data_IF_497238569047
#
_entry.id   IF_497238569047
#
_cell.length_a   1.000
_cell.length_b   1.000
_cell.length_c   1.000
_cell.angle_alpha   90.00
_cell.angle_beta   90.00
_cell.angle_gamma   90.00
#
_symmetry.space_group_name_H-M   'P 1'
#
loop_
_entity.id
_entity.type
_entity.pdbx_description
1 polymer ?
#
# COMPACT_ATOMS: atom_id res chain seq x y z
N UNK A 1 -10.23 -10.62 29.76
CA UNK A 1 -9.48 -10.24 31.36
C UNK A 1 -9.97 -11.25 32.51
N UNK A 2 -10.95 -10.02 33.26
CA UNK A 2 -11.86 -10.60 34.23
C UNK A 2 -12.60 -12.09 34.19
N UNK A 3 -12.95 -12.41 32.79
CA UNK A 3 -13.42 -13.59 32.92
C UNK A 3 -11.51 -14.98 32.88
N UNK A 4 -10.71 -14.77 32.91
CA UNK A 4 -9.73 -15.46 32.98
C UNK A 4 -9.45 -15.39 34.52
N UNK A 5 -9.41 -14.54 35.30
CA UNK A 5 -9.15 -14.16 36.47
C UNK A 5 -10.68 -14.78 37.30
N UNK A 6 -11.64 -15.38 36.90
CA UNK A 6 -12.47 -15.80 37.98
C UNK A 6 -12.22 -17.18 37.35
N UNK A 7 -11.81 -17.51 36.52
CA UNK A 7 -11.10 -19.28 36.38
C UNK A 7 -10.06 -19.51 36.82
N UNK A 8 -8.54 -18.68 36.72
CA UNK A 8 -7.50 -18.99 37.22
C UNK A 8 -6.84 -18.32 38.49
N UNK A 9 -7.41 -17.79 39.11
CA UNK A 9 -7.38 -16.95 40.53
C UNK A 9 -7.16 -17.97 41.62
N UNK A 10 -8.91 -19.33 41.20
CA UNK A 10 -8.75 -20.36 42.23
C UNK A 10 -8.03 -21.25 42.16
N UNK A 11 -7.36 -21.82 41.19
CA UNK A 11 -6.38 -22.33 40.66
C UNK A 11 -4.94 -21.91 40.72
N UNK A 12 -4.75 -20.71 41.42
CA UNK A 12 -3.31 -20.20 41.48
C UNK A 12 -3.70 -20.16 43.17
N UNK A 13 -4.21 -20.62 44.24
CA UNK A 13 -4.68 -20.70 44.92
C UNK A 13 -4.44 -22.02 45.64
N UNK A 14 -4.75 -22.60 45.30
CA UNK A 14 -4.28 -24.58 45.68
C UNK A 14 -2.96 -24.71 45.57
N UNK A 15 -2.03 -25.27 46.23
CA UNK A 15 -0.92 -25.65 45.80
C UNK A 15 -0.46 -26.51 44.68
N UNK A 16 -1.24 -27.72 44.42
CA UNK A 16 -1.41 -28.94 43.12
C UNK A 16 -2.72 -28.75 42.16
N UNK A 17 -2.24 -28.19 40.86
CA UNK A 17 -3.27 -28.18 40.02
C UNK A 17 -2.96 -29.70 39.10
N UNK A 18 -4.54 -30.14 39.51
CA UNK A 18 -4.42 -31.56 38.74
C UNK A 18 -4.80 -31.25 37.33
N UNK A 19 -4.60 -32.50 36.72
CA UNK A 19 -5.12 -32.61 35.07
C UNK A 19 -6.57 -31.84 34.41
N UNK A 20 -7.35 -33.22 35.38
CA UNK A 20 -8.71 -32.55 35.33
C UNK A 20 -9.19 -30.99 35.22
N UNK A 21 -8.79 -30.56 36.38
CA UNK A 21 -9.02 -28.73 36.84
C UNK A 21 -8.15 -28.50 35.54
N UNK A 22 -7.16 -28.25 35.54
CA UNK A 22 -6.76 -28.08 34.43
C UNK A 22 -7.11 -27.83 32.73
N UNK A 23 -7.91 -29.20 32.58
CA UNK A 23 -8.70 -28.95 31.72
C UNK A 23 -10.35 -28.73 31.64
N UNK A 24 -10.55 -28.35 32.48
CA UNK A 24 -12.22 -28.00 33.00
C UNK A 24 -12.03 -26.10 32.44
N UNK A 25 -10.90 -25.75 33.20
CA UNK A 25 -10.43 -24.20 32.85
C UNK A 25 -10.01 -24.17 31.44
N UNK A 26 -9.08 -25.11 30.73
CA UNK A 26 -9.10 -25.17 29.10
C UNK A 26 -10.00 -25.14 28.48
N UNK A 27 -10.79 -26.16 28.73
CA UNK A 27 -12.42 -26.37 28.01
C UNK A 27 -13.33 -24.98 28.43
N UNK A 28 -13.17 -23.82 29.10
CA UNK A 28 -13.87 -22.94 29.79
C UNK A 28 -13.52 -21.54 29.23
N UNK A 29 -12.14 -21.68 29.03
CA UNK A 29 -11.74 -20.62 27.95
C UNK A 29 -11.19 -20.47 26.73
N UNK A 30 -11.35 -21.91 26.18
CA UNK A 30 -10.93 -22.72 24.82
C UNK A 30 -9.11 -21.91 24.82
N UNK A 31 -8.43 -22.57 25.87
CA UNK A 31 -7.08 -22.40 25.66
C UNK A 31 -6.72 -23.67 25.57
N UNK A 32 -5.36 -24.10 25.52
CA UNK A 32 -4.57 -25.47 25.61
C UNK A 32 -4.68 -25.50 27.26
N UNK A 33 -4.70 -26.76 27.56
CA UNK A 33 -4.29 -27.26 28.79
C UNK A 33 -2.58 -26.39 29.46
N UNK A 34 -1.86 -26.23 28.75
CA UNK A 34 -0.37 -25.47 28.64
C UNK A 34 -0.64 -24.62 28.96
N UNK A 35 -1.23 -23.38 28.45
CA UNK A 35 -2.22 -22.12 28.42
C UNK A 35 -2.42 -21.63 29.58
N UNK A 36 -3.09 -22.81 30.22
CA UNK A 36 -3.92 -22.97 31.62
C UNK A 36 -2.70 -22.88 32.35
N UNK A 37 -1.83 -23.48 32.39
CA UNK A 37 -0.46 -23.56 33.60
C UNK A 37 0.54 -22.40 33.24
N UNK A 38 0.52 -22.12 32.15
CA UNK A 38 1.16 -20.59 32.28
C UNK A 38 0.63 -19.02 32.74
N UNK A 39 -1.07 -19.17 32.55
CA UNK A 39 -1.83 -18.02 33.28
C UNK A 39 -1.42 -18.84 34.87
N UNK A 40 -1.80 -19.99 35.84
CA UNK A 40 -1.80 -20.13 37.13
C UNK A 40 0.01 -19.28 37.32
N UNK A 41 0.92 -19.76 36.61
CA UNK A 41 2.15 -19.80 36.83
C UNK A 41 2.20 -18.09 37.12
N UNK A 42 1.55 -17.16 35.87
CA UNK A 42 1.30 -15.81 36.26
C UNK A 42 0.84 -15.54 37.18
N UNK A 43 0.02 -15.90 37.48
CA UNK A 43 -1.02 -15.38 38.67
C UNK A 43 -0.26 -15.22 40.03
N UNK A 44 -0.02 -16.90 40.39
CA UNK A 44 1.16 -17.16 41.64
C UNK A 44 2.67 -16.31 41.65
N UNK A 45 3.29 -15.68 40.08
CA UNK A 45 4.28 -15.13 40.49
C UNK A 45 3.83 -13.58 40.28
N UNK A 46 2.31 -13.41 40.24
CA UNK A 46 2.30 -11.92 40.36
C UNK A 46 1.73 -11.20 41.16
N UNK A 47 1.03 -10.16 41.73
CA UNK A 47 0.10 -9.51 42.50
C UNK A 47 -1.53 -9.63 43.41
N UNK A 48 -1.68 -10.98 41.90
CA UNK A 48 -2.98 -11.74 42.03
C UNK A 48 -3.73 -10.57 41.76
N UNK A 49 -3.69 -9.56 41.45
CA UNK A 49 -4.39 -8.82 40.00
C UNK A 49 -4.86 -9.09 39.59
N UNK A 50 -6.39 -8.64 38.20
CA UNK A 50 -6.71 -9.04 36.93
C UNK A 50 -5.58 -8.25 35.89
N UNK A 51 -4.61 -7.57 35.66
CA UNK A 51 -3.84 -7.41 35.46
C UNK A 51 -2.58 -8.07 34.98
N UNK A 52 -2.72 -9.31 36.11
CA UNK A 52 -1.80 -10.22 36.00
C UNK A 52 -2.27 -11.60 34.50
N UNK A 53 -3.05 -11.65 34.36
CA UNK A 53 -3.79 -12.58 33.65
C UNK A 53 -4.21 -11.64 32.12
N UNK A 54 -3.74 -10.66 31.88
CA UNK A 54 -3.77 -9.65 30.59
C UNK A 54 -3.12 -10.61 29.71
N UNK A 55 -3.72 -10.70 28.16
CA UNK A 55 -2.92 -11.11 27.42
C UNK A 55 -1.28 -10.01 27.30
N UNK A 56 -0.14 -10.55 27.49
CA UNK A 56 0.95 -9.90 27.42
C UNK A 56 1.26 -9.15 26.10
N UNK A 57 1.33 -8.20 25.54
CA UNK A 57 1.63 -7.44 24.43
C UNK A 57 3.18 -8.20 23.69
N UNK A 58 2.43 -8.99 22.70
CA UNK A 58 4.18 -9.36 21.34
C UNK A 58 5.02 -8.49 21.64
N UNK A 59 6.24 -8.65 22.21
CA UNK A 59 7.46 -7.90 22.35
C UNK A 59 8.17 -7.32 20.78
N UNK A 60 7.31 -7.95 20.19
CA UNK A 60 7.19 -7.06 18.22
C UNK A 60 6.32 -7.49 17.60
N UNK A 61 5.14 -6.14 18.16
CA UNK A 61 4.49 -6.03 17.13
C UNK A 61 3.95 -6.08 15.33
N UNK A 62 3.24 -6.67 14.66
CA UNK A 62 2.75 -5.98 13.68
C UNK A 62 2.17 -4.82 13.59
N UNK A 63 3.78 -3.82 12.75
CA UNK A 63 2.69 -2.53 12.56
C UNK A 63 3.97 -1.07 13.31
N UNK A 64 5.08 -2.16 14.33
CA UNK A 64 6.06 -1.30 14.96
C UNK A 64 7.31 -1.57 14.34
N UNK A 65 8.22 -0.44 13.98
CA UNK A 65 9.10 -0.40 13.03
C UNK A 65 10.46 -1.02 14.19
N UNK A 66 10.96 -1.51 13.57
CA UNK A 66 12.53 -2.74 14.42
C UNK A 66 13.69 -1.66 13.87
N UNK A 67 13.95 -0.56 13.48
CA UNK A 67 14.67 0.16 13.02
C UNK A 67 14.94 1.17 14.24
N UNK A 68 16.01 1.60 14.37
CA UNK A 68 16.45 2.82 15.79
C UNK A 68 15.75 3.97 14.99
N UNK A 69 15.60 4.72 16.53
CA UNK A 69 15.03 6.29 15.83
C UNK A 69 15.95 7.05 14.93
N UNK A 70 17.23 6.84 15.19
CA UNK A 70 18.07 7.58 14.54
C UNK A 70 17.89 7.28 12.89
N UNK A 71 18.11 6.19 12.80
CA UNK A 71 17.97 5.60 11.13
C UNK A 71 16.26 5.76 10.44
N UNK A 72 15.65 6.27 10.93
CA UNK A 72 14.27 6.40 10.77
C UNK A 72 14.30 7.99 10.54
N UNK A 73 14.93 8.71 11.17
CA UNK A 73 15.50 10.04 11.26
C UNK A 73 15.82 10.72 9.84
N UNK A 74 17.13 9.54 9.86
CA UNK A 74 17.65 10.05 8.30
C UNK A 74 16.72 9.73 7.36
N UNK A 75 16.25 8.54 7.19
CA UNK A 75 15.50 8.44 5.85
C UNK A 75 14.11 8.78 5.83
N UNK A 76 13.29 9.65 6.87
CA UNK A 76 12.57 10.44 6.46
C UNK A 76 13.40 11.90 5.91
N UNK A 77 14.01 12.42 6.51
CA UNK A 77 14.80 13.89 6.27
C UNK A 77 15.39 13.45 4.57
N UNK A 78 15.93 12.28 4.28
CA UNK A 78 16.12 12.31 2.66
C UNK A 78 15.19 11.91 2.02
N UNK A 79 14.04 11.56 2.68
CA UNK A 79 13.15 11.05 1.69
C UNK A 79 12.14 12.80 1.30
N UNK A 80 11.84 13.86 2.15
CA UNK A 80 11.71 15.35 2.23
C UNK A 80 12.70 15.55 0.63
N UNK A 81 14.08 15.71 1.42
CA UNK A 81 14.69 16.97 0.58
C UNK A 81 15.67 15.75 -0.26
N UNK A 82 15.10 14.77 -1.14
CA UNK A 82 15.87 14.01 -2.07
C UNK A 82 14.99 13.37 -2.97
N UNK A 83 14.27 12.56 -2.17
CA UNK A 83 13.48 11.38 -2.65
C UNK A 83 11.87 12.02 -3.83
N UNK A 84 11.34 12.98 -2.70
CA UNK A 84 10.31 13.83 -2.82
C UNK A 84 10.19 15.17 -3.71
N UNK A 85 11.06 14.83 -5.13
CA UNK A 85 11.57 16.08 -5.91
C UNK A 85 10.75 15.98 -7.24
N UNK A 86 10.75 16.66 -8.07
CA UNK A 86 10.86 16.68 -9.33
C UNK A 86 12.43 15.77 -10.37
N UNK A 87 12.97 15.86 -9.58
CA UNK A 87 14.35 14.92 -9.81
C UNK A 87 14.07 13.41 -10.31
N UNK A 88 13.07 13.09 -9.48
CA UNK A 88 12.89 11.35 -9.69
C UNK A 88 14.03 10.43 -9.33
N UNK A 89 14.35 10.76 -8.27
CA UNK A 89 15.83 9.75 -7.86
C UNK A 89 15.05 8.19 -7.80
N UNK A 90 15.83 7.39 -8.80
CA UNK A 90 15.87 5.89 -8.21
C UNK A 90 16.14 5.52 -6.98
N UNK A 91 14.83 4.49 -6.40
CA UNK A 91 15.33 3.64 -5.39
C UNK A 91 16.82 3.56 -4.98
N UNK A 92 17.39 2.64 -5.99
CA UNK A 92 18.99 2.42 -5.87
C UNK A 92 19.55 3.82 -5.40
N UNK A 93 19.73 5.16 -6.24
CA UNK A 93 20.13 5.95 -6.17
C UNK A 93 19.71 6.54 -4.78
N UNK A 94 18.45 6.97 -4.34
CA UNK A 94 18.16 7.06 -2.81
C UNK A 94 18.84 5.84 -1.56
N UNK A 95 18.83 4.50 -1.73
CA UNK A 95 20.02 3.76 -0.66
C UNK A 95 20.84 3.76 -0.80
N UNK A 96 21.74 4.23 -1.70
CA UNK A 96 23.11 4.48 -1.40
C UNK A 96 23.38 5.86 -0.77
N UNK A 97 22.57 7.10 -1.04
CA UNK A 97 22.49 8.54 0.01
C UNK A 97 22.40 7.86 1.17
N UNK A 98 21.34 7.10 1.37
CA UNK A 98 20.57 6.33 3.11
C UNK A 98 22.29 5.92 3.55
N UNK A 99 22.99 4.84 2.69
CA UNK A 99 23.49 4.32 3.09
C UNK A 99 25.26 5.32 3.75
N UNK A 100 25.36 6.25 2.71
CA UNK A 100 26.46 6.81 3.19
C UNK A 100 25.88 8.12 4.39
N UNK A 101 25.09 8.22 4.69
CA UNK A 101 24.70 8.96 5.81
C UNK A 101 24.74 8.59 6.88
N UNK A 102 23.87 7.09 6.87
CA UNK A 102 24.22 6.21 7.84
C UNK A 102 25.82 5.98 7.98
N UNK A 103 26.34 5.70 7.38
CA UNK A 103 27.80 5.36 7.50
C UNK A 103 28.29 6.82 7.81
N UNK A 104 28.55 7.69 7.67
CA UNK A 104 28.79 8.77 8.26
C UNK A 104 28.86 8.86 10.03
N UNK A 105 27.31 8.45 9.81
CA UNK A 105 26.63 8.88 11.25
C UNK A 105 27.08 7.87 12.14
N UNK A 106 27.45 6.60 11.94
CA UNK A 106 28.01 5.62 12.72
C UNK A 106 27.27 4.31 12.85
N UNK A 107 25.79 4.55 12.31
CA UNK A 107 24.91 3.94 12.23
C UNK A 107 24.86 2.33 11.37
N UNK A 108 23.35 1.78 12.21
CA UNK A 108 23.49 0.64 11.48
C UNK A 108 22.48 0.24 10.30
N UNK A 109 23.14 0.23 8.75
CA UNK A 109 22.81 0.89 7.05
C UNK A 109 21.28 -0.03 6.95
N UNK A 110 20.28 0.60 6.88
CA UNK A 110 18.78 -0.27 6.61
C UNK A 110 19.16 -0.70 5.24
N UNK A 111 18.57 -2.33 5.24
CA UNK A 111 18.33 -2.82 4.24
C UNK A 111 17.19 -1.96 2.96
N UNK A 112 17.58 -2.37 1.58
CA UNK A 112 17.00 -2.07 0.52
C UNK A 112 15.63 -1.85 0.46
N UNK A 113 15.42 -3.20 0.57
CA UNK A 113 13.54 -3.74 1.51
C UNK A 113 12.97 -2.57 2.28
N UNK A 114 13.67 -2.11 3.30
CA UNK A 114 13.36 -1.55 4.61
C UNK A 114 12.56 -0.04 4.01
N UNK A 115 13.65 0.67 3.42
CA UNK A 115 13.90 1.66 2.55
C UNK A 115 12.63 1.69 1.33
N UNK A 116 12.38 0.91 0.93
CA UNK A 116 11.53 0.75 -0.22
C UNK A 116 10.08 0.37 0.45
N UNK A 117 9.93 0.24 1.41
CA UNK A 117 8.46 -0.44 2.26
C UNK A 117 7.94 1.28 2.95
N UNK A 118 9.79 2.11 3.57
CA UNK A 118 8.95 3.55 3.94
C UNK A 118 8.35 4.46 2.99
N UNK A 119 9.07 3.82 1.50
CA UNK A 119 8.28 5.19 0.39
C UNK A 119 7.14 4.55 0.07
N UNK A 120 7.43 2.93 0.25
CA UNK A 120 5.39 2.27 -0.05
C UNK A 120 4.20 2.59 0.54
N UNK A 121 4.78 3.10 2.00
CA UNK A 121 3.68 3.80 3.13
C UNK A 121 3.16 5.14 2.87
N UNK A 122 4.38 5.89 2.22
CA UNK A 122 3.96 6.82 1.97
C UNK A 122 2.54 7.51 0.93
N UNK A 123 1.49 8.31 1.43
CA UNK A 123 0.36 8.73 0.22
C UNK A 123 0.77 8.46 -0.54
N UNK A 124 0.38 7.66 -1.78
CA UNK A 124 0.72 7.76 -3.33
C UNK A 124 0.39 9.16 -3.78
N UNK A 125 -0.59 10.17 -3.16
CA UNK A 125 -1.09 11.00 -4.10
C UNK A 125 -0.27 12.42 -3.63
N UNK A 126 0.37 12.20 -2.24
CA UNK A 126 1.46 12.93 -2.06
C UNK A 126 2.74 12.72 -2.83
N UNK A 127 3.05 11.55 -2.97
CA UNK A 127 4.65 11.09 -3.50
C UNK A 127 4.51 11.80 -4.92
N UNK A 128 3.27 11.40 -5.96
CA UNK A 128 2.65 11.73 -7.18
C UNK A 128 2.96 13.49 -7.13
N UNK A 129 2.11 13.86 -6.91
CA UNK A 129 1.99 15.32 -6.32
C UNK A 129 3.36 16.23 -6.70
N UNK A 130 4.31 15.45 -5.77
CA UNK A 130 5.72 16.18 -5.27
C UNK A 130 6.45 15.72 -6.53
N UNK A 131 6.59 14.70 -7.00
CA UNK A 131 7.20 14.52 -8.14
C UNK A 131 6.61 14.11 -9.03
N UNK A 132 5.62 14.78 -10.17
CA UNK A 132 5.17 14.36 -11.11
C UNK A 132 4.69 15.72 -11.34
N UNK A 133 3.96 16.92 -10.14
CA UNK A 133 3.04 17.87 -10.66
C UNK A 133 1.71 17.94 -9.76
N UNK A 134 0.91 18.81 -9.64
CA UNK A 134 -0.40 18.56 -9.83
C UNK A 134 -1.04 17.84 -10.75
N UNK A 135 -0.75 18.11 -11.97
CA UNK A 135 -1.85 17.34 -13.21
C UNK A 135 -1.43 16.73 -13.20
N UNK A 136 -0.03 15.50 -13.23
CA UNK A 136 -0.32 14.09 -13.10
C UNK A 136 -0.87 13.67 -11.93
N UNK A 137 -0.90 14.60 -10.56
CA UNK A 137 -2.02 13.84 -9.67
C UNK A 137 -3.52 13.92 -9.80
N UNK A 138 -4.19 14.69 -11.13
CA UNK A 138 -5.39 14.49 -11.56
C UNK A 138 -5.59 13.49 -11.90
N UNK A 139 -5.18 12.50 -12.48
CA UNK A 139 -5.18 11.23 -13.51
C UNK A 139 -5.23 10.38 -12.03
N UNK A 140 -5.12 10.42 -10.56
CA UNK A 140 -5.31 9.71 -9.72
C UNK A 140 -7.08 10.14 -9.01
N UNK A 141 -7.33 11.46 -9.34
CA UNK A 141 -8.64 11.99 -9.22
C UNK A 141 -9.62 11.12 -10.54
N UNK A 142 -9.58 10.04 -10.22
CA UNK A 142 -10.70 9.54 -10.90
C UNK A 142 -12.08 9.77 -10.22
N UNK A 143 -13.00 10.69 -11.15
CA UNK A 143 -14.09 11.36 -11.04
C UNK A 143 -15.05 9.82 -10.90
N UNK A 144 -14.96 9.57 -9.53
CA UNK A 144 -15.59 8.29 -9.09
C UNK A 144 -16.41 7.71 -9.32
N UNK A 145 -16.82 6.58 -10.41
CA UNK A 145 -17.73 5.76 -10.04
C UNK A 145 -17.52 4.26 -11.29
N UNK A 146 -18.04 3.26 -11.03
CA UNK A 146 -18.31 2.30 -12.25
C UNK A 146 -18.64 3.07 -13.58
N UNK A 147 -18.45 2.81 -14.55
CA UNK A 147 -19.23 3.07 -15.69
C UNK A 147 -20.11 2.03 -15.77
N UNK A 148 -21.73 2.51 -16.21
CA UNK A 148 -22.57 1.93 -16.22
C UNK A 148 -22.50 0.59 -17.19
N UNK A 149 -23.02 -0.19 -16.62
CA UNK A 149 -22.75 -2.02 -17.75
C UNK A 149 -23.42 -1.27 -19.21
N UNK A 150 -22.74 -1.91 -20.00
CA UNK A 150 -23.49 -1.61 -21.54
C UNK A 150 -24.10 -2.84 -21.58
N UNK A 151 -25.29 -3.23 -22.04
CA UNK A 151 -26.09 -3.94 -22.24
C UNK A 151 -26.48 -4.53 -23.57
N UNK A 152 -26.37 -3.57 -24.40
CA UNK A 152 -27.11 -3.72 -25.69
C UNK A 152 -26.13 -3.25 -26.91
N UNK A 153 -25.98 -3.28 -28.36
CA UNK A 153 -25.63 -2.72 -29.24
C UNK A 153 -26.04 -1.38 -29.57
N UNK A 154 -25.37 -0.29 -29.50
CA UNK A 154 -25.68 1.61 -30.10
C UNK A 154 -26.05 2.01 -28.04
N UNK A 155 -26.48 1.08 -27.29
CA UNK A 155 -26.64 2.14 -25.98
C UNK A 155 -25.68 3.14 -25.67
N UNK A 156 -24.49 2.42 -26.01
CA UNK A 156 -22.93 3.80 -25.85
C UNK A 156 -21.73 3.46 -26.88
N UNK A 157 -21.47 4.40 -27.66
CA UNK A 157 -21.04 4.54 -28.54
C UNK A 157 -19.25 5.87 -28.01
N UNK A 158 -18.48 5.20 -28.27
CA UNK A 158 -16.83 6.51 -28.04
C UNK A 158 -16.53 7.06 -29.17
N UNK A 159 -16.09 8.24 -29.25
CA UNK A 159 -15.55 8.88 -30.13
C UNK A 159 -14.03 8.96 -29.71
N UNK A 160 -13.43 8.71 -30.44
CA UNK A 160 -11.53 9.06 -29.73
C UNK A 160 -10.99 9.47 -31.08
N UNK A 161 -9.99 10.62 -31.22
CA UNK A 161 -9.34 10.75 -31.62
C UNK A 161 -7.53 10.74 -31.52
N UNK A 162 -7.05 10.54 -32.93
CA UNK A 162 -5.44 10.00 -32.70
C UNK A 162 -4.79 10.95 -33.85
N UNK A 163 -3.41 10.92 -33.10
CA UNK A 163 -2.85 11.64 -34.58
C UNK A 163 -1.85 10.06 -34.89
N UNK A 164 -1.95 10.17 -36.63
CA UNK A 164 -1.82 8.69 -37.14
C UNK A 164 -0.45 8.88 -37.25
N UNK A 165 0.32 7.63 -36.82
CA UNK A 165 2.16 7.71 -37.16
C UNK A 165 2.15 7.50 -38.97
N UNK A 166 1.81 8.64 -39.18
CA UNK A 166 2.00 8.72 -40.85
C UNK A 166 2.18 9.75 -41.31
N UNK A 167 3.15 10.61 -42.23
CA UNK A 167 3.23 11.79 -42.63
C UNK A 167 2.26 11.62 -44.50
N UNK A 168 1.20 12.72 -44.35
CA UNK A 168 0.56 12.53 -45.58
C UNK A 168 1.73 13.18 -46.73
N UNK A 169 1.73 13.24 -47.77
CA UNK A 169 2.50 13.58 -48.97
C UNK A 169 1.65 14.70 -50.07
N UNK A 170 1.99 15.68 -51.06
CA UNK A 170 1.67 15.70 -52.19
C UNK A 170 1.65 14.47 -53.19
N UNK A 171 0.43 14.90 -54.00
CA UNK A 171 1.02 13.92 -54.51
C UNK A 171 1.96 14.29 -56.42
N UNK A 172 1.93 15.37 -56.73
CA UNK A 172 2.90 15.90 -57.38
C UNK A 172 4.33 15.87 -57.75
N UNK A 173 4.36 16.55 -55.84
CA UNK A 173 6.23 16.93 -55.56
C UNK A 173 7.16 15.73 -54.66
N UNK A 174 5.44 15.24 -53.86
CA UNK A 174 5.65 14.53 -52.86
C UNK A 174 6.29 14.97 -51.68
N UNK A 175 5.78 16.81 -51.74
CA UNK A 175 6.28 17.51 -50.57
C UNK A 175 5.50 17.04 -49.31
N UNK A 176 5.67 16.63 -47.90
CA UNK A 176 5.39 16.36 -46.78
C UNK A 176 4.04 17.66 -46.50
N UNK A 177 3.14 17.38 -46.47
CA UNK A 177 1.71 18.22 -45.71
C UNK A 177 1.76 18.03 -44.49
N UNK A 178 2.07 16.92 -43.84
CA UNK A 178 1.66 16.56 -42.33
C UNK A 178 0.65 15.18 -41.62
N UNK A 179 0.81 15.11 -40.68
CA UNK A 179 -0.01 13.75 -40.17
C UNK A 179 -1.08 14.22 -39.77
N UNK A 180 -2.11 13.22 -40.45
CA UNK A 180 -3.23 13.68 -40.23
C UNK A 180 -3.73 12.94 -39.00
N UNK A 181 -5.08 13.25 -38.47
CA UNK A 181 -5.77 12.70 -37.44
C UNK A 181 -6.92 11.79 -37.62
N UNK A 182 -6.89 10.72 -36.84
CA UNK A 182 -8.05 9.46 -36.91
C UNK A 182 -9.04 9.85 -36.12
N UNK A 183 -10.40 10.13 -36.62
CA UNK A 183 -11.66 9.74 -35.43
C UNK A 183 -12.15 8.95 -35.54
N UNK A 184 -12.53 7.81 -34.54
CA UNK A 184 -13.00 6.99 -34.79
C UNK A 184 -14.72 6.68 -34.08
N UNK A 185 -15.50 6.27 -34.46
CA UNK A 185 -16.64 5.98 -33.33
C UNK A 185 -16.85 4.85 -33.47
N UNK A 186 -16.92 4.35 -32.07
CA UNK A 186 -17.09 3.19 -31.70
C UNK A 186 -18.06 2.00 -30.80
N UNK A 187 -18.70 1.23 -31.06
CA UNK A 187 -19.75 1.09 -30.54
C UNK A 187 -19.36 -0.20 -28.84
N UNK A 188 -19.42 0.41 -27.88
CA UNK A 188 -18.69 -0.25 -26.84
C UNK A 188 -19.26 -1.62 -26.29
N UNK A 189 -20.50 -2.16 -26.75
CA UNK A 189 -20.88 -3.49 -26.81
C UNK A 189 -20.29 -3.93 -27.78
N UNK A 190 -20.14 -3.80 -28.71
CA UNK A 190 -20.10 -4.97 -29.97
C UNK A 190 -18.20 -5.18 -30.36
N UNK A 191 -17.62 -3.64 -30.06
CA UNK A 191 -16.38 -3.50 -30.78
C UNK A 191 -16.70 -3.31 -32.37
N UNK A 192 -17.41 -3.04 -32.65
CA UNK A 192 -17.68 -2.72 -33.68
C UNK A 192 -17.54 -1.19 -34.33
N UNK A 193 -16.32 -0.84 -35.26
CA UNK A 193 -16.49 0.81 -35.86
C UNK A 193 -17.64 1.03 -36.70
N UNK A 194 -18.31 2.14 -36.15
CA UNK A 194 -19.32 2.81 -37.30
C UNK A 194 -19.37 3.99 -37.99
N UNK A 195 -18.17 4.52 -37.71
CA UNK A 195 -17.51 5.87 -38.80
C UNK A 195 -16.31 5.66 -38.19
N UNK A 196 -15.43 6.22 -39.36
CA UNK A 196 -14.06 6.58 -39.46
C UNK A 196 -14.17 8.32 -39.99
N UNK A 197 -13.24 9.11 -39.36
CA UNK A 197 -12.79 10.43 -40.12
C UNK A 197 -11.16 10.62 -40.27
N UNK A 198 -10.93 10.95 -41.29
CA UNK A 198 -9.55 11.24 -41.20
C UNK A 198 -9.52 12.38 -41.93
N UNK A 199 -8.76 13.12 -41.08
CA UNK A 199 -8.47 14.80 -41.48
C UNK A 199 -7.13 15.68 -41.22
N UNK A 200 -6.50 16.08 -42.03
CA UNK A 200 -5.22 17.44 -41.74
C UNK A 200 -5.58 18.22 -40.37
N UNK A 201 -6.53 18.72 -40.38
CA UNK A 201 -7.24 19.45 -38.90
C UNK A 201 -7.30 18.50 -38.04
N UNK A 202 -6.64 19.36 -36.58
CA UNK A 202 -7.20 19.16 -35.55
C UNK A 202 -8.63 18.89 -35.30
N UNK A 203 -9.39 17.61 -34.42
CA UNK A 203 -10.87 17.26 -34.28
C UNK A 203 -10.77 18.97 -33.29
N UNK A 204 -11.88 19.63 -33.83
CA UNK A 204 -12.93 20.48 -32.68
C UNK A 204 -13.52 19.83 -31.98
N UNK A 205 -13.72 20.19 -29.92
CA UNK A 205 -14.38 19.08 -29.45
C UNK A 205 -15.56 20.25 -29.05
#
# INVERSE_FOLDING_TARGET
ARRRAEIISPLAQSETVGHEAADMAAQALGLSRRQVYVLIRRARQGSGLVTDLVPGQSGGGKGKGRLPEPVERVIHELLQKRFLTKQKRSLAAFHREVTQVCKAQKLRVPARNTVALRIASLDPRKVIRRREGQDAARDLQGVGGEPPAVTAPLEQVQIDHTVIDLIVVDDRDRQPIGRPYLTLAIDVFTRCVLGMVVTLEAPSA
#
